data_IF_122647196292
#
_entry.id   IF_122647196292
#
_cell.length_a   1.000
_cell.length_b   1.000
_cell.length_c   1.000
_cell.angle_alpha   90.00
_cell.angle_beta   90.00
_cell.angle_gamma   90.00
#
_symmetry.space_group_name_H-M   'P 1'
#
loop_
_entity.id
_entity.type
_entity.pdbx_description
1 polymer ?
#
# COMPACT_ATOMS: atom_id res chain seq x y z
N UNK A 1 14.55 23.45 -12.37
CA UNK A 1 13.94 22.83 -11.37
C UNK A 1 14.30 24.59 -10.87
N UNK A 2 12.81 24.43 -10.00
CA UNK A 2 12.39 25.16 -8.57
C UNK A 2 12.19 24.07 -7.65
N UNK A 3 11.76 24.97 -6.15
CA UNK A 3 10.90 24.39 -5.11
C UNK A 3 9.86 25.65 -4.76
N UNK A 4 8.88 25.12 -5.14
CA UNK A 4 7.67 25.65 -4.17
C UNK A 4 7.82 25.62 -2.87
N UNK A 5 7.61 26.45 -2.02
CA UNK A 5 7.28 26.15 -0.80
C UNK A 5 5.89 26.95 -0.17
N UNK A 6 5.48 25.80 0.51
CA UNK A 6 3.89 26.47 0.93
C UNK A 6 3.77 26.13 2.51
N UNK A 7 3.68 27.97 3.20
CA UNK A 7 3.32 27.79 4.00
C UNK A 7 1.80 27.64 4.74
N UNK A 8 1.75 27.13 5.53
CA UNK A 8 0.36 26.55 5.95
C UNK A 8 0.00 26.95 7.57
N UNK A 9 -0.83 28.18 7.75
CA UNK A 9 -1.35 28.60 8.99
C UNK A 9 -2.10 28.11 9.82
N UNK A 10 -1.68 27.19 10.92
CA UNK A 10 -2.93 26.99 11.85
C UNK A 10 -3.05 27.55 12.83
N UNK A 11 -2.60 28.35 12.97
CA UNK A 11 -2.85 29.95 13.86
C UNK A 11 -2.04 30.73 13.94
N UNK A 12 -2.99 31.67 15.33
CA UNK A 12 -1.43 33.08 14.97
C UNK A 12 0.06 32.83 14.92
N UNK A 13 0.72 31.71 16.03
CA UNK A 13 2.30 31.82 16.48
C UNK A 13 2.64 30.32 15.27
N UNK A 14 1.45 29.36 14.76
CA UNK A 14 2.26 28.02 14.31
C UNK A 14 2.01 28.04 12.57
N UNK A 15 2.77 28.02 11.91
CA UNK A 15 3.00 27.33 10.40
C UNK A 15 3.53 26.57 10.48
N UNK A 16 3.13 25.68 9.42
CA UNK A 16 3.44 24.33 9.00
C UNK A 16 4.50 24.45 7.06
N UNK A 17 5.31 24.48 6.83
CA UNK A 17 5.78 24.27 5.68
C UNK A 17 6.02 23.40 4.84
N UNK A 18 5.60 23.31 3.80
CA UNK A 18 5.36 21.98 2.79
C UNK A 18 5.96 22.53 1.60
N UNK A 19 6.86 21.82 0.98
CA UNK A 19 7.97 21.89 0.16
C UNK A 19 7.79 20.44 -1.20
N UNK A 20 7.78 21.23 -2.17
CA UNK A 20 7.36 20.69 -3.44
C UNK A 20 8.59 20.42 -4.54
N UNK A 21 8.81 20.11 -5.45
CA UNK A 21 9.88 20.43 -7.16
C UNK A 21 8.49 20.46 -7.53
N UNK A 22 8.91 21.75 -8.63
CA UNK A 22 8.33 22.37 -9.70
C UNK A 22 9.05 22.21 -11.12
N UNK A 23 9.03 22.02 -11.61
CA UNK A 23 9.51 21.61 -13.05
C UNK A 23 9.08 21.95 -14.23
N UNK A 24 9.34 22.84 -14.98
CA UNK A 24 8.41 23.59 -16.45
C UNK A 24 9.63 22.98 -17.65
N UNK A 25 8.86 22.48 -18.50
CA UNK A 25 9.61 22.08 -20.01
C UNK A 25 8.68 21.89 -20.48
N UNK A 26 9.34 21.50 -21.61
CA UNK A 26 8.32 20.93 -22.65
C UNK A 26 9.00 19.70 -23.23
N UNK A 27 8.31 18.95 -24.33
CA UNK A 27 8.54 17.47 -24.10
C UNK A 27 9.04 16.34 -22.96
N UNK A 28 7.80 16.64 -22.31
CA UNK A 28 7.89 15.91 -20.95
C UNK A 28 7.52 14.68 -20.95
N UNK A 29 5.53 14.93 -22.64
CA UNK A 29 5.01 13.56 -22.60
C UNK A 29 4.45 13.33 -21.35
N UNK A 30 3.85 14.03 -20.18
CA UNK A 30 3.19 13.58 -19.17
C UNK A 30 1.77 13.14 -19.43
N UNK A 31 1.23 13.55 -20.21
CA UNK A 31 -0.07 13.12 -20.44
C UNK A 31 -0.28 11.84 -21.03
N UNK A 32 0.51 11.77 -22.01
CA UNK A 32 0.85 10.08 -22.52
C UNK A 32 0.81 9.54 -21.33
N UNK A 33 2.25 9.12 -20.38
CA UNK A 33 2.67 8.85 -19.24
C UNK A 33 1.49 8.27 -18.23
N UNK A 34 0.42 9.64 -18.39
CA UNK A 34 -0.76 9.28 -17.33
C UNK A 34 -1.52 8.18 -18.10
N UNK A 35 -1.75 8.85 -19.10
CA UNK A 35 -2.99 7.73 -20.24
C UNK A 35 -2.53 6.36 -20.00
N UNK A 36 -1.11 5.61 -20.12
CA UNK A 36 -0.29 4.65 -20.14
C UNK A 36 -0.97 4.13 -18.88
N UNK A 37 -0.68 4.98 -17.71
CA UNK A 37 -0.47 3.99 -16.55
C UNK A 37 -1.96 4.23 -16.01
N UNK A 38 -2.49 4.81 -16.34
CA UNK A 38 -4.47 4.63 -16.15
C UNK A 38 -5.04 3.57 -16.85
N UNK A 39 -4.80 3.27 -18.14
CA UNK A 39 -5.35 2.04 -19.16
C UNK A 39 -4.55 0.69 -18.26
N UNK A 40 -2.95 0.51 -17.87
CA UNK A 40 -2.61 -0.36 -17.30
C UNK A 40 -3.32 -0.35 -16.00
N UNK A 41 -3.07 0.28 -15.55
CA UNK A 41 -3.99 -0.20 -14.26
C UNK A 41 -5.68 -0.65 -14.32
N UNK A 42 -6.27 0.17 -14.92
CA UNK A 42 -7.87 -0.49 -15.66
C UNK A 42 -8.02 -2.14 -16.04
N UNK A 43 -6.78 -2.07 -16.65
CA UNK A 43 -6.38 -3.32 -17.14
C UNK A 43 -6.11 -4.55 -16.65
N UNK A 44 -6.03 -4.43 -15.16
CA UNK A 44 -5.75 -5.25 -14.20
C UNK A 44 -6.90 -6.45 -13.60
N UNK A 45 -8.21 -5.33 -13.58
CA UNK A 45 -9.35 -5.69 -12.98
C UNK A 45 -10.33 -6.08 -14.20
N UNK A 46 -10.24 -6.15 -15.67
CA UNK A 46 -10.38 -7.07 -16.41
C UNK A 46 -9.49 -7.85 -17.14
N UNK A 47 -9.90 -9.43 -17.08
CA UNK A 47 -9.26 -10.14 -17.20
C UNK A 47 -9.08 -10.42 -19.28
N UNK A 48 -10.08 -9.82 -19.73
CA UNK A 48 -10.13 -9.77 -20.99
C UNK A 48 -8.86 -8.65 -21.79
N UNK A 49 -9.14 -7.35 -21.25
CA UNK A 49 -8.07 -6.86 -21.37
C UNK A 49 -6.63 -6.89 -20.65
N UNK A 50 -6.69 -7.44 -19.81
CA UNK A 50 -5.28 -7.71 -19.44
C UNK A 50 -3.89 -8.60 -20.43
N UNK A 51 -4.60 -9.09 -21.78
CA UNK A 51 -4.13 -9.77 -22.64
C UNK A 51 -2.81 -8.13 -23.36
N UNK A 52 -3.68 -6.77 -23.32
CA UNK A 52 -2.95 -5.77 -23.76
C UNK A 52 -1.78 -5.34 -22.94
N UNK A 53 -2.07 -5.45 -21.33
CA UNK A 53 -0.87 -5.56 -20.84
C UNK A 53 0.05 -6.35 -20.54
N UNK A 54 -0.09 -7.78 -20.71
CA UNK A 54 1.13 -9.18 -21.00
C UNK A 54 1.92 -8.64 -21.73
N UNK A 55 1.93 -7.54 -23.24
CA UNK A 55 2.84 -7.68 -24.11
C UNK A 55 3.60 -6.19 -23.44
N UNK A 56 3.92 -5.93 -22.45
CA UNK A 56 5.02 -5.43 -21.81
C UNK A 56 5.23 -5.61 -20.51
N UNK A 57 4.99 -6.75 -20.29
CA UNK A 57 5.80 -7.54 -19.08
C UNK A 57 6.78 -8.57 -19.77
N UNK A 58 7.47 -9.06 -18.57
CA UNK A 58 8.76 -9.08 -19.42
C UNK A 58 9.13 -10.91 -18.60
N UNK A 59 7.88 -11.83 -18.50
CA UNK A 59 7.70 -13.48 -18.28
C UNK A 59 8.75 -13.90 -17.96
N UNK A 60 9.61 -14.65 -17.59
CA UNK A 60 10.42 -15.56 -17.36
C UNK A 60 9.99 -16.92 -16.79
N UNK A 61 10.13 -18.09 -17.56
CA UNK A 61 9.65 -19.60 -17.09
C UNK A 61 10.63 -19.75 -15.54
N UNK A 62 12.06 -19.33 -15.06
CA UNK A 62 12.51 -19.40 -14.29
C UNK A 62 12.46 -18.07 -12.97
N UNK A 63 11.33 -17.22 -13.35
CA UNK A 63 11.05 -16.36 -12.49
C UNK A 63 9.63 -16.24 -11.79
N UNK A 64 8.74 -17.42 -12.27
CA UNK A 64 7.39 -17.50 -11.65
C UNK A 64 7.26 -17.22 -11.04
N UNK A 65 6.85 -16.19 -9.80
CA UNK A 65 6.89 -16.10 -8.57
C UNK A 65 5.31 -15.48 -8.57
N UNK A 66 4.56 -16.54 -8.31
CA UNK A 66 3.06 -16.17 -7.86
C UNK A 66 2.40 -15.88 -7.24
N UNK A 67 3.00 -15.03 -6.75
CA UNK A 67 2.81 -14.56 -5.22
C UNK A 67 1.80 -13.42 -5.32
N UNK A 68 1.00 -12.94 -4.88
CA UNK A 68 -0.07 -11.92 -5.05
C UNK A 68 -0.08 -10.75 -4.46
N UNK A 69 1.13 -10.76 -3.33
CA UNK A 69 1.34 -9.75 -2.62
C UNK A 69 2.54 -9.39 -3.00
N UNK A 70 3.22 -9.67 -3.63
CA UNK A 70 4.02 -8.68 -4.33
C UNK A 70 4.49 -9.28 -6.18
N UNK A 71 4.27 -8.49 -7.03
CA UNK A 71 4.50 -8.87 -8.38
C UNK A 71 5.68 -7.89 -9.06
N UNK A 72 6.42 -8.01 -10.22
CA UNK A 72 7.30 -7.23 -11.10
C UNK A 72 7.25 -7.61 -12.88
N UNK A 73 7.74 -6.50 -13.28
CA UNK A 73 7.61 -6.78 -14.74
C UNK A 73 7.95 -8.21 -14.94
N UNK A 74 8.43 -9.35 -14.13
CA UNK A 74 8.85 -10.17 -14.94
C UNK A 74 7.61 -11.46 -14.13
N UNK A 75 6.87 -10.88 -13.14
CA UNK A 75 5.40 -12.24 -13.15
C UNK A 75 4.77 -12.17 -14.06
N UNK A 76 3.95 -13.50 -13.65
CA UNK A 76 3.12 -14.05 -14.94
C UNK A 76 1.36 -13.23 -14.70
N UNK A 77 1.25 -13.23 -16.27
CA UNK A 77 0.12 -12.68 -16.34
C UNK A 77 -1.35 -12.59 -15.50
N UNK A 78 -1.47 -14.17 -14.81
CA UNK A 78 -2.32 -14.12 -13.86
C UNK A 78 -1.93 -13.22 -12.47
N UNK A 79 -0.69 -13.39 -12.11
CA UNK A 79 -0.11 -13.07 -10.99
C UNK A 79 -0.68 -11.78 -10.59
N UNK A 80 -0.10 -11.10 -11.96
CA UNK A 80 -0.58 -9.42 -12.03
C UNK A 80 -1.65 -8.60 -12.22
N UNK A 81 -2.52 -9.57 -12.58
CA UNK A 81 -4.04 -9.72 -13.10
C UNK A 81 -4.66 -10.70 -11.72
N UNK A 82 -4.59 -10.46 -10.49
CA UNK A 82 -4.84 -10.80 -9.49
C UNK A 82 -5.50 -12.43 -8.85
N UNK A 83 -4.48 -12.79 -10.15
CA UNK A 83 -4.90 -14.73 -9.75
C UNK A 83 -6.91 -14.59 -10.07
N UNK A 84 -7.06 -15.79 -9.38
CA UNK A 84 -8.15 -16.41 -9.25
C UNK A 84 -9.51 -15.12 -8.26
N UNK A 85 -8.41 -14.13 -7.99
CA UNK A 85 -9.31 -13.26 -6.93
C UNK A 85 -10.50 -12.44 -7.78
N UNK A 86 -11.64 -12.45 -7.11
CA UNK A 86 -12.42 -11.06 -7.60
C UNK A 86 -12.18 -9.82 -6.85
N UNK A 87 -11.33 -9.29 -7.59
CA UNK A 87 -11.10 -7.49 -6.90
C UNK A 87 -12.12 -6.62 -6.98
N UNK A 88 -12.30 -5.65 -6.15
CA UNK A 88 -12.97 -4.34 -6.37
C UNK A 88 -12.53 -3.96 -6.39
N UNK A 89 -12.21 -2.10 -6.80
CA UNK A 89 -11.64 -0.80 -6.70
C UNK A 89 -12.54 0.05 -5.84
N UNK A 90 -11.73 0.24 -4.52
CA UNK A 90 -12.86 0.82 -4.10
C UNK A 90 -12.94 2.51 -3.70
N UNK A 91 -11.67 3.09 -3.95
CA UNK A 91 -11.13 4.11 -4.23
C UNK A 91 -10.73 4.72 -5.47
N UNK A 92 -10.89 5.31 -5.88
CA UNK A 92 -10.23 6.16 -6.95
C UNK A 92 -8.73 6.00 -6.72
N UNK A 93 -7.73 5.93 -7.63
CA UNK A 93 -6.37 5.92 -8.13
C UNK A 93 -5.72 7.10 -7.47
N UNK A 94 -5.41 7.23 -6.85
CA UNK A 94 -3.91 8.04 -6.75
C UNK A 94 -2.58 8.23 -7.04
N UNK A 95 -2.48 9.31 -7.83
CA UNK A 95 -1.33 9.25 -9.10
C UNK A 95 -0.42 10.09 -8.41
N UNK A 96 0.68 9.47 -8.15
CA UNK A 96 1.76 10.15 -7.36
C UNK A 96 2.88 10.50 -8.75
N UNK A 97 3.62 11.48 -9.39
CA UNK A 97 4.87 11.40 -9.66
C UNK A 97 5.57 11.64 -9.13
N UNK A 98 6.60 10.69 -9.09
CA UNK A 98 7.96 10.29 -8.03
C UNK A 98 9.14 10.87 -8.92
N UNK A 99 9.35 10.83 -10.10
CA UNK A 99 10.28 11.20 -10.55
C UNK A 99 10.34 11.51 -11.96
N UNK A 100 10.45 12.43 -12.70
CA UNK A 100 10.20 12.72 -14.32
C UNK A 100 12.01 13.12 -14.59
N UNK A 101 12.40 12.89 -15.80
CA UNK A 101 13.60 13.20 -16.09
C UNK A 101 13.62 12.98 -17.55
N UNK A 102 14.45 13.88 -18.48
CA UNK A 102 14.33 13.18 -19.99
C UNK A 102 14.29 11.83 -21.26
N UNK A 103 14.87 10.71 -19.53
CA UNK A 103 14.58 9.61 -20.25
C UNK A 103 13.70 8.14 -19.53
N UNK A 104 13.54 8.97 -18.49
CA UNK A 104 12.41 8.19 -18.32
C UNK A 104 11.75 8.91 -16.57
N UNK A 105 10.31 8.34 -16.72
CA UNK A 105 9.51 8.71 -15.56
C UNK A 105 8.89 8.06 -14.76
N UNK A 106 9.12 8.21 -13.34
CA UNK A 106 8.35 7.07 -12.41
C UNK A 106 7.24 7.83 -11.52
N UNK A 107 5.98 6.58 -12.15
CA UNK A 107 4.55 7.09 -11.44
C UNK A 107 4.87 6.23 -10.01
N UNK A 108 3.62 6.73 -9.45
CA UNK A 108 3.28 5.53 -8.21
C UNK A 108 1.44 5.64 -8.39
N UNK A 109 0.81 4.73 -8.19
CA UNK A 109 -0.59 4.73 -8.24
C UNK A 109 -1.04 3.77 -7.08
N UNK A 110 -1.68 4.08 -6.12
CA UNK A 110 -2.18 3.60 -4.80
C UNK A 110 -3.34 3.48 -5.06
N UNK A 111 -4.43 2.41 -4.15
CA UNK A 111 -5.72 2.16 -4.16
C UNK A 111 -6.10 1.50 -3.00
N UNK A 112 -7.37 1.54 -2.69
CA UNK A 112 -7.63 0.24 -1.74
C UNK A 112 -8.48 -0.52 -2.75
N UNK A 113 -8.29 -1.95 -2.77
CA UNK A 113 -8.98 -3.05 -3.33
C UNK A 113 -9.75 -3.75 -2.40
N UNK A 114 -10.85 -4.48 -2.67
CA UNK A 114 -11.93 -5.49 -1.76
C UNK A 114 -12.16 -6.65 -2.64
N UNK A 115 -12.11 -7.82 -1.84
CA UNK A 115 -12.46 -8.97 -2.25
C UNK A 115 -13.46 -9.76 -0.90
N UNK A 116 -14.49 -10.65 -1.78
CA UNK A 116 -15.53 -11.90 -0.76
C UNK A 116 -14.52 -12.76 -0.29
N UNK A 117 -13.89 -13.11 0.76
CA UNK A 117 -13.29 -13.94 1.02
C UNK A 117 -14.04 -15.48 1.51
N UNK A 118 -14.84 -15.21 1.99
CA UNK A 118 -16.14 -16.53 2.11
C UNK A 118 -17.21 -15.17 2.15
N UNK A 119 -18.47 -16.26 2.58
CA UNK A 119 -19.98 -16.16 2.58
C UNK A 119 -20.21 -14.19 3.18
N UNK A 120 -20.01 -13.58 2.73
CA UNK A 120 -20.05 -12.21 3.50
C UNK A 120 -19.13 -11.48 3.85
N UNK A 121 -17.94 -12.01 4.22
CA UNK A 121 -16.57 -11.39 4.65
C UNK A 121 -16.28 -10.76 3.57
N UNK A 122 -16.34 -9.19 3.83
CA UNK A 122 -14.85 -8.60 2.62
C UNK A 122 -13.64 -8.12 3.26
N UNK A 123 -12.68 -8.84 2.45
CA UNK A 123 -11.13 -8.44 3.05
C UNK A 123 -10.79 -6.96 2.24
N UNK A 124 -10.43 -6.01 2.50
CA UNK A 124 -9.83 -4.73 2.17
C UNK A 124 -8.18 -4.59 2.10
N UNK A 125 -7.43 -4.25 0.45
CA UNK A 125 -6.45 -4.28 0.43
C UNK A 125 -5.77 -3.05 0.37
N UNK A 126 -4.54 -2.75 0.73
CA UNK A 126 -3.88 -1.86 0.26
C UNK A 126 -3.21 -1.69 -1.19
N UNK A 127 -2.96 -1.19 -2.17
CA UNK A 127 -2.56 -1.38 -3.50
C UNK A 127 -1.66 -0.50 -3.69
N UNK A 128 -0.39 -0.65 -4.07
CA UNK A 128 0.97 0.12 -4.07
C UNK A 128 1.50 -0.38 -5.77
N UNK A 129 1.34 0.40 -6.66
CA UNK A 129 2.17 0.30 -8.07
C UNK A 129 2.98 0.96 -8.48
N UNK A 130 4.00 0.95 -8.87
CA UNK A 130 5.24 1.53 -9.57
C UNK A 130 5.19 1.23 -10.74
N UNK A 131 5.53 2.13 -11.52
CA UNK A 131 5.63 2.27 -12.95
C UNK A 131 7.18 3.27 -12.88
N UNK A 132 7.91 2.53 -14.17
CA UNK A 132 9.03 2.93 -14.71
C UNK A 132 8.85 3.28 -16.14
N UNK A 133 9.05 4.34 -17.46
CA UNK A 133 8.47 4.04 -18.24
C UNK A 133 9.20 5.52 -19.05
N UNK A 134 9.23 5.27 -20.63
CA UNK A 134 10.36 5.44 -21.24
C UNK A 134 9.30 5.69 -22.63
N UNK A 135 8.58 7.20 -22.71
CA UNK A 135 8.00 7.40 -24.27
C UNK A 135 8.99 7.66 -25.20
N UNK A 136 8.84 7.36 -26.23
CA UNK A 136 9.71 7.32 -27.79
C UNK A 136 8.25 7.87 -28.51
N UNK A 137 8.86 8.58 -29.99
CA UNK A 137 7.76 8.58 -30.99
C UNK A 137 6.89 7.17 -31.50
N UNK A 138 7.58 6.42 -31.31
CA UNK A 138 6.73 5.13 -31.80
C UNK A 138 6.04 4.27 -30.78
N UNK A 139 6.35 4.35 -29.38
CA UNK A 139 5.51 3.67 -28.28
C UNK A 139 6.15 3.94 -26.93
N UNK A 140 5.18 3.83 -26.21
CA UNK A 140 5.31 3.59 -24.67
C UNK A 140 6.37 2.26 -24.24
N UNK A 141 7.55 2.27 -23.60
CA UNK A 141 8.17 1.31 -23.17
C UNK A 141 8.01 1.08 -21.39
N UNK A 142 7.44 0.15 -21.01
CA UNK A 142 7.74 0.07 -19.36
C UNK A 142 8.77 -1.07 -19.79
N UNK A 143 9.93 0.33 -18.56
CA UNK A 143 11.05 -0.14 -18.24
C UNK A 143 11.40 -1.21 -16.86
N UNK A 144 10.07 -1.10 -16.11
CA UNK A 144 9.85 -1.58 -14.13
C UNK A 144 8.48 -1.63 -13.99
N UNK A 145 8.29 -2.31 -13.20
CA UNK A 145 6.62 -2.44 -12.91
C UNK A 145 6.53 -3.53 -12.05
N UNK A 146 6.29 -2.51 -10.57
CA UNK A 146 6.26 -3.11 -9.42
C UNK A 146 4.56 -2.65 -8.49
N UNK A 147 4.23 -3.90 -8.37
CA UNK A 147 2.79 -4.19 -7.63
C UNK A 147 2.86 -4.74 -5.79
N UNK A 148 2.63 -3.60 -5.03
CA UNK A 148 2.53 -4.32 -3.59
C UNK A 148 1.07 -4.98 -3.14
N UNK A 149 0.57 -5.26 -2.61
CA UNK A 149 -0.47 -5.79 -2.01
C UNK A 149 -0.74 -6.35 -0.87
N UNK A 150 -1.33 -5.51 0.58
CA UNK A 150 -1.34 -5.78 1.89
C UNK A 150 -2.69 -5.98 2.45
N UNK A 151 -3.34 -6.84 2.97
CA UNK A 151 -3.99 -6.92 3.65
C UNK A 151 -4.70 -6.06 4.76
N UNK A 152 -5.47 -5.41 4.89
CA UNK A 152 -6.06 -4.61 6.00
C UNK A 152 -6.72 -5.65 7.51
N UNK A 153 -6.20 -5.80 8.39
CA UNK A 153 -5.86 -6.43 9.20
C UNK A 153 -7.51 -6.56 9.93
N UNK A 154 -8.16 -7.74 9.98
CA UNK A 154 -9.74 -7.74 10.87
C UNK A 154 -9.68 -8.94 11.37
N UNK A 155 -10.54 -8.48 12.65
CA UNK A 155 -10.49 -9.52 13.75
C UNK A 155 -11.43 -10.81 13.47
N UNK A 156 -11.88 -10.82 12.13
CA UNK A 156 -12.27 -12.00 11.71
C UNK A 156 -11.52 -13.12 11.48
N UNK A 157 -9.90 -12.87 11.48
CA UNK A 157 -9.00 -13.86 11.01
C UNK A 157 -9.14 -14.51 12.61
N UNK A 158 -9.01 -14.45 13.44
CA UNK A 158 -8.71 -15.15 14.79
C UNK A 158 -9.23 -16.44 15.00
N UNK A 159 -7.87 -17.55 14.66
CA UNK A 159 -8.43 -19.04 14.53
C UNK A 159 -8.11 -19.28 16.13
N UNK A 160 -9.19 -19.08 17.36
CA UNK A 160 -9.18 -19.12 18.59
C UNK A 160 -8.80 -21.11 19.08
N UNK A 161 -9.20 -21.94 18.37
CA UNK A 161 -8.84 -23.28 18.30
C UNK A 161 -7.69 -23.66 18.35
N UNK A 162 -7.01 -22.72 16.96
CA UNK A 162 -5.82 -23.38 16.78
C UNK A 162 -4.70 -21.93 17.40
N UNK A 163 -4.88 -21.28 18.24
CA UNK A 163 -4.03 -20.17 18.65
C UNK A 163 -3.59 -19.60 17.73
N UNK A 164 -4.03 -19.45 16.33
CA UNK A 164 -3.37 -18.75 15.33
C UNK A 164 -3.54 -17.32 14.86
N UNK A 165 -3.06 -16.34 14.32
CA UNK A 165 -3.54 -14.95 13.91
C UNK A 165 -3.51 -15.11 12.14
N UNK A 166 -4.22 -15.16 11.45
CA UNK A 166 -3.51 -15.16 9.99
C UNK A 166 -3.39 -13.88 9.54
N UNK A 167 -2.50 -12.82 9.61
CA UNK A 167 -2.73 -11.49 8.88
C UNK A 167 -3.09 -11.65 7.21
N UNK A 168 -3.12 -12.05 7.04
CA UNK A 168 -3.84 -12.15 5.25
C UNK A 168 -2.25 -11.93 4.11
N UNK A 169 -2.69 -11.76 3.09
CA UNK A 169 -1.36 -10.87 2.27
C UNK A 169 -1.16 -10.05 2.96
N UNK A 170 0.20 -9.98 3.00
CA UNK A 170 1.57 -8.95 3.78
C UNK A 170 2.74 -8.86 2.51
N UNK A 171 3.20 -7.86 2.01
CA UNK A 171 4.53 -7.57 1.31
C UNK A 171 5.13 -7.05 2.40
N UNK A 172 5.06 -6.77 4.20
CA UNK A 172 5.93 -6.49 4.77
C UNK A 172 6.66 -7.78 5.34
N UNK A 173 7.74 -8.15 4.68
CA UNK A 173 8.33 -9.62 5.38
C UNK A 173 8.94 -9.66 7.06
N UNK A 174 8.62 -8.14 7.59
CA UNK A 174 9.26 -8.39 8.99
C UNK A 174 8.43 -7.47 9.56
N UNK A 175 6.65 -7.76 10.01
CA UNK A 175 6.30 -7.48 11.09
C UNK A 175 6.68 -7.15 12.55
N UNK A 176 6.43 -5.78 12.63
CA UNK A 176 7.24 -5.09 13.80
C UNK A 176 6.52 -5.79 15.29
N UNK A 177 6.60 -6.80 16.35
CA UNK A 177 5.87 -7.06 17.00
C UNK A 177 6.77 -6.90 18.52
N UNK A 178 6.32 -7.12 19.65
CA UNK A 178 6.92 -6.95 20.79
C UNK A 178 6.33 -8.07 21.65
N UNK A 179 6.99 -8.95 22.85
CA UNK A 179 6.13 -9.42 23.81
C UNK A 179 6.67 -8.94 25.08
N UNK A 180 5.69 -9.39 26.33
CA UNK A 180 6.02 -8.89 27.51
C UNK A 180 6.69 -9.75 27.85
N UNK A 181 8.08 -9.29 28.80
CA UNK A 181 9.05 -10.29 30.06
C UNK A 181 8.28 -12.07 30.10
N UNK A 182 7.38 -12.01 30.71
CA UNK A 182 6.73 -13.28 30.27
C UNK A 182 6.05 -13.96 29.54
N UNK A 183 6.06 -13.50 27.84
CA UNK A 183 5.44 -13.86 26.73
C UNK A 183 4.27 -14.01 26.93
N UNK A 184 3.11 -13.71 27.51
CA UNK A 184 1.63 -14.04 27.82
C UNK A 184 1.06 -13.09 26.65
N UNK A 185 1.83 -11.93 26.56
CA UNK A 185 0.44 -10.84 25.71
C UNK A 185 2.21 -10.41 24.63
N UNK A 186 1.25 -10.62 23.27
CA UNK A 186 2.13 -9.68 22.03
C UNK A 186 1.33 -8.10 21.88
N UNK A 187 2.08 -7.79 21.42
CA UNK A 187 1.83 -6.08 20.74
C UNK A 187 2.39 -6.21 19.22
N UNK A 188 2.07 -6.10 18.63
CA UNK A 188 2.38 -5.90 17.00
C UNK A 188 1.89 -4.76 15.83
N UNK A 189 2.20 -4.10 15.09
CA UNK A 189 2.44 -3.22 14.29
C UNK A 189 2.12 -4.03 12.90
N UNK A 190 0.75 -3.54 12.02
CA UNK A 190 0.76 -4.18 10.79
C UNK A 190 -0.51 -3.12 10.25
N UNK A 191 0.03 -3.01 9.25
CA UNK A 191 -0.76 -1.83 7.91
C UNK A 191 -1.22 -0.53 8.78
N UNK A 192 -0.24 0.20 9.48
CA UNK A 192 -0.84 1.29 10.49
C UNK A 192 -1.79 1.52 11.54
N UNK A 193 -1.99 -0.34 11.96
CA UNK A 193 -2.48 -0.54 12.84
C UNK A 193 -1.90 -1.30 14.32
N UNK A 194 -1.85 -0.58 15.12
CA UNK A 194 -1.40 -1.50 16.70
C UNK A 194 -2.53 -1.97 17.24
N UNK A 195 -2.11 -3.52 17.32
CA UNK A 195 -2.69 -4.23 17.97
C UNK A 195 -2.17 -4.89 19.19
N UNK A 196 -3.21 -5.51 20.08
CA UNK A 196 -2.55 -6.33 21.28
C UNK A 196 -3.22 -7.66 21.56
N UNK A 197 -2.89 -9.06 21.61
CA UNK A 197 -3.31 -10.07 22.34
C UNK A 197 -2.49 -10.17 23.64
N UNK A 198 -3.69 -10.95 24.05
CA UNK A 198 -3.27 -11.54 25.47
C UNK A 198 -3.60 -13.19 25.60
N UNK A 199 -2.65 -13.95 25.54
CA UNK A 199 -2.73 -15.17 25.46
C UNK A 199 -3.45 -15.86 26.27
N UNK A 200 -3.83 -15.74 27.87
CA UNK A 200 -4.36 -16.36 28.71
C UNK A 200 -5.77 -15.91 28.76
N UNK A 201 -6.57 -14.99 28.33
CA UNK A 201 -7.87 -14.19 28.21
C UNK A 201 -8.27 -14.54 26.84
N UNK A 202 -7.28 -14.93 25.79
CA UNK A 202 -7.54 -14.95 24.49
C UNK A 202 -8.30 -14.01 23.74
N UNK A 203 -8.27 -12.79 24.69
CA UNK A 203 -8.66 -11.34 24.21
C UNK A 203 -7.78 -10.07 23.32
N UNK A 204 -8.51 -9.76 22.05
CA UNK A 204 -7.22 -9.23 21.06
C UNK A 204 -8.15 -7.73 21.34
N UNK A 205 -7.34 -6.80 21.00
CA UNK A 205 -7.71 -5.47 20.92
C UNK A 205 -7.03 -4.27 19.93
N UNK A 206 -7.67 -4.16 19.04
CA UNK A 206 -7.23 -2.57 18.49
C UNK A 206 -6.76 -1.51 19.24
N UNK A 207 -5.22 -1.24 19.79
CA UNK A 207 -4.84 -0.06 20.68
C UNK A 207 -5.05 1.09 19.78
N UNK A 208 -4.40 1.40 18.33
CA UNK A 208 -4.47 2.23 17.69
C UNK A 208 -4.51 2.26 16.04
N UNK A 209 -5.16 3.06 15.59
CA UNK A 209 -5.22 3.20 14.02
C UNK A 209 -4.80 4.63 13.23
N UNK A 210 -4.07 4.36 12.53
CA UNK A 210 -3.49 5.52 11.44
C UNK A 210 -4.32 6.02 10.82
N UNK A 211 -5.09 4.68 9.76
CA UNK A 211 -6.53 4.92 9.51
C UNK A 211 -7.50 5.27 9.92
N UNK A 212 -8.16 6.21 8.98
CA UNK A 212 -9.48 6.66 9.01
C UNK A 212 -10.28 5.47 9.38
N UNK A 213 -11.69 5.25 9.84
CA UNK A 213 -12.94 4.17 9.74
C UNK A 213 -13.80 4.85 8.15
N UNK A 214 -13.72 5.52 7.74
CA UNK A 214 -13.92 5.69 6.21
C UNK A 214 -12.55 5.42 5.36
N UNK A 215 -13.05 4.25 4.92
CA UNK A 215 -12.19 3.71 3.72
C UNK A 215 -11.83 4.49 2.78
N UNK A 216 -12.66 5.34 2.25
CA UNK A 216 -12.64 6.09 1.04
C UNK A 216 -12.03 7.49 1.57
N UNK A 217 -11.37 7.41 3.25
CA UNK A 217 -10.08 8.74 3.18
C UNK A 217 -9.05 8.63 2.83
N UNK A 218 -8.54 9.89 2.02
CA UNK A 218 -7.43 9.90 1.51
C UNK A 218 -6.16 9.52 2.13
N UNK A 219 -6.21 9.82 3.29
CA UNK A 219 -5.40 9.55 4.79
C UNK A 219 -4.96 8.40 4.28
N UNK A 220 -5.90 7.33 4.46
CA UNK A 220 -5.63 5.76 3.93
C UNK A 220 -4.55 5.47 3.26
N UNK A 221 -4.52 6.30 1.97
CA UNK A 221 -3.83 6.21 0.69
C UNK A 221 -2.32 6.36 1.29
N UNK A 222 -1.60 7.22 2.05
CA UNK A 222 -0.49 8.26 2.20
C UNK A 222 0.00 6.97 2.90
N UNK A 223 1.19 6.78 2.36
CA UNK A 223 2.49 5.65 2.95
C UNK A 223 3.36 6.65 3.89
N UNK A 224 3.20 7.73 4.10
CA UNK A 224 3.90 8.38 4.57
C UNK A 224 3.62 8.61 6.74
N UNK A 225 3.60 7.44 6.78
CA UNK A 225 3.43 7.43 8.30
C UNK A 225 3.69 6.15 9.00
N UNK A 226 3.74 5.66 10.03
CA UNK A 226 4.25 4.44 10.98
C UNK A 226 4.05 4.53 12.35
N UNK A 227 4.40 3.24 13.03
CA UNK A 227 3.87 2.90 14.08
C UNK A 227 5.42 2.15 14.68
N UNK A 228 6.03 2.89 15.54
CA UNK A 228 7.60 1.85 15.74
C UNK A 228 7.37 1.68 17.58
N UNK A 229 6.84 0.54 17.82
CA UNK A 229 7.10 -0.40 18.69
C UNK A 229 8.09 -0.36 19.81
N UNK A 230 8.33 0.09 21.08
CA UNK A 230 9.31 0.15 21.90
C UNK A 230 9.80 -0.81 22.77
N UNK A 231 8.61 -0.79 24.03
CA UNK A 231 8.50 -1.83 24.88
C UNK A 231 7.27 -2.27 25.47
N UNK A 232 6.79 -3.62 25.95
CA UNK A 232 5.83 -3.64 26.63
C UNK A 232 6.34 -4.38 27.98
N UNK A 233 5.54 -4.24 29.12
CA UNK A 233 5.81 -4.67 30.40
C UNK A 233 4.94 -5.63 30.45
N UNK A 234 4.90 -6.81 31.94
CA UNK A 234 4.26 -8.17 32.51
C UNK A 234 2.61 -7.07 32.41
N UNK A 235 2.76 -6.15 32.96
CA UNK A 235 1.22 -5.47 33.32
C UNK A 235 0.91 -5.06 31.92
N UNK A 236 1.13 -4.95 30.90
CA UNK A 236 0.54 -4.72 29.34
C UNK A 236 0.61 -3.30 29.19
N UNK A 237 1.16 -2.49 29.43
CA UNK A 237 2.07 -1.25 29.50
C UNK A 237 2.35 -0.85 27.98
N UNK A 238 1.76 -0.66 26.97
CA UNK A 238 2.76 -0.25 25.83
C UNK A 238 3.59 1.10 25.24
N UNK A 239 4.77 1.12 25.18
CA UNK A 239 5.42 2.36 24.55
C UNK A 239 5.98 1.88 23.51
N UNK A 240 4.71 2.89 22.50
CA UNK A 240 5.33 3.17 20.77
C UNK A 240 4.81 4.77 20.62
N UNK A 241 6.25 4.71 19.87
CA UNK A 241 5.92 5.84 18.66
C UNK A 241 5.21 6.21 17.70
N UNK A 242 4.59 6.68 16.76
CA UNK A 242 3.61 7.48 15.98
C UNK A 242 4.05 8.20 15.32
N UNK A 243 4.13 8.11 13.85
CA UNK A 243 4.94 9.37 13.60
C UNK A 243 3.92 9.76 11.86
N UNK A 244 3.95 10.30 11.35
CA UNK A 244 3.30 11.07 10.16
C UNK A 244 2.55 12.25 10.13
N UNK A 245 1.13 12.38 9.37
CA UNK A 245 0.05 13.21 9.22
C UNK A 245 -0.81 12.51 10.23
N UNK A 246 -0.98 13.29 11.65
CA UNK A 246 -1.70 12.85 12.20
C UNK A 246 -2.69 14.05 12.13
N UNK A 247 -4.11 13.68 12.37
CA UNK A 247 -5.37 14.34 12.96
C UNK A 247 -5.10 14.80 14.12
N UNK A 248 -4.49 16.00 14.47
CA UNK A 248 -5.43 17.01 15.86
C UNK A 248 -7.06 17.04 15.68
N UNK A 249 -7.93 16.11 16.38
CA UNK A 249 -9.01 16.84 16.35
C UNK A 249 -9.07 17.43 17.19
#
# INVERSE_FOLDING_TARGET
VYYLKMAVRLNDSTRIYFYTKVQSGSGYHLDDYLAFVLKFHNNLFDKATMDENASYLETSADTIDDNLESVSINSGREAVSFGNMEVKQETKPRITLQEMNNTYTVIRVNTILSTEISDGVIQYYDLSETYKLRYTADRMYLLDYERTMDAYYNESIIDSANNLISLGIQNEKNISYIYSDKGYRVCFAVEGQLWYYDYQSSDMYKIYSLASENISDIRNATGNHGIKLLSMDDKGNIFYLVYGYINRG
#
